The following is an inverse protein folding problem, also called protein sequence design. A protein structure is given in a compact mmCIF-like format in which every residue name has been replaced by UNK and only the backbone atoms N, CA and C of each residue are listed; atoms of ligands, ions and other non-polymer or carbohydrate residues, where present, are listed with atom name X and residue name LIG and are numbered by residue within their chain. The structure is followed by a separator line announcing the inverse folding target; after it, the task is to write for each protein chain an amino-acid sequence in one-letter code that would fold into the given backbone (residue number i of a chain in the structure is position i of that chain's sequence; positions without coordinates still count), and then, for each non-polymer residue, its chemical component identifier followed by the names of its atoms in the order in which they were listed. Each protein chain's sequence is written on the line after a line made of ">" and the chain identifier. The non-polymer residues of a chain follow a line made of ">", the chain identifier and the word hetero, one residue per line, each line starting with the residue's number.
data_IF_855202256343
#
_entry.id   IF_855202256343
#
_cell.length_a   1.000
_cell.length_b   1.000
_cell.length_c   1.000
_cell.angle_alpha   90.00
_cell.angle_beta   90.00
_cell.angle_gamma   90.00
#
_symmetry.space_group_name_H-M   'P 1'
#
loop_
_entity.id
_entity.type
_entity.pdbx_description
1 polymer ?
#
# COMPACT_ATOMS: atom_id res chain seq x y z
N UNK A 1 -2.98 4.84 9.66
CA UNK A 1 -3.68 5.03 7.88
C UNK A 1 -4.76 6.26 8.56
N UNK A 2 -5.46 6.54 7.34
CA UNK A 2 -6.32 7.67 7.33
C UNK A 2 -7.44 7.63 7.02
N UNK A 3 -8.79 7.61 7.59
CA UNK A 3 -9.81 7.07 7.31
C UNK A 3 -11.22 8.28 7.40
N UNK A 4 -12.42 7.98 7.08
CA UNK A 4 -13.23 8.35 7.83
C UNK A 4 -13.81 8.36 8.60
N UNK A 5 -14.48 9.43 9.56
CA UNK A 5 -15.25 9.29 11.04
C UNK A 5 -16.42 9.91 10.77
N UNK A 6 -17.34 9.21 10.24
CA UNK A 6 -18.83 10.46 10.53
C UNK A 6 -18.56 11.40 9.14
N UNK A 7 -18.76 12.69 9.53
CA UNK A 7 -18.24 14.80 9.09
C UNK A 7 -16.60 14.36 8.52
N UNK A 8 -15.83 13.59 10.07
CA UNK A 8 -14.61 14.13 10.09
C UNK A 8 -13.50 13.22 9.34
N UNK A 9 -12.08 13.70 9.14
CA UNK A 9 -10.95 12.64 8.55
C UNK A 9 -10.38 12.67 10.15
N UNK A 10 -9.95 10.92 10.36
CA UNK A 10 -9.02 10.97 11.29
C UNK A 10 -7.68 10.07 11.08
N UNK A 11 -6.94 10.34 11.39
CA UNK A 11 -5.77 9.48 11.50
C UNK A 11 -5.50 8.58 12.87
N UNK A 12 -5.33 7.30 12.31
CA UNK A 12 -5.35 6.60 13.40
C UNK A 12 -4.04 5.28 13.01
N UNK A 13 -3.21 5.21 14.48
CA UNK A 13 -2.59 3.86 14.02
C UNK A 13 -3.29 2.61 14.62
N UNK A 14 -3.22 1.80 13.67
CA UNK A 14 -3.77 0.53 13.50
C UNK A 14 -2.62 -0.52 13.22
N UNK A 15 -2.73 -1.94 13.56
CA UNK A 15 -2.04 -2.87 13.21
C UNK A 15 -1.88 -3.28 11.24
N UNK A 16 -1.36 -3.40 10.77
CA UNK A 16 -1.34 -3.43 9.69
C UNK A 16 -0.87 -5.19 9.24
N UNK A 17 -2.16 -5.67 8.80
CA UNK A 17 -2.55 -7.16 8.64
C UNK A 17 -4.21 -7.66 9.09
N UNK A 18 -4.56 -7.96 7.91
CA UNK A 18 -6.07 -8.45 8.14
C UNK A 18 -6.34 -9.59 9.00
N UNK A 19 -7.70 -10.17 9.11
CA UNK A 19 -7.05 -11.43 9.92
C UNK A 19 -7.05 -12.50 8.95
N UNK A 20 -6.49 -13.53 9.14
CA UNK A 20 -6.23 -14.66 8.05
C UNK A 20 -7.29 -15.81 8.06
N UNK A 21 -7.32 -16.19 6.97
CA UNK A 21 -8.35 -17.03 6.37
C UNK A 21 -8.57 -18.41 7.21
N UNK A 22 -7.17 -18.88 7.95
CA UNK A 22 -6.72 -20.19 8.90
C UNK A 22 -6.23 -19.65 10.04
N UNK A 23 -6.70 -19.98 11.07
CA UNK A 23 -6.11 -19.82 12.53
C UNK A 23 -4.59 -19.55 12.93
N UNK A 24 -3.82 -20.30 11.93
CA UNK A 24 -2.26 -20.63 11.86
C UNK A 24 -2.11 -19.61 10.98
N UNK A 25 -2.22 -19.22 9.83
CA UNK A 25 -2.21 -17.92 8.63
C UNK A 25 -1.31 -17.02 8.98
N UNK A 26 -0.39 -16.40 8.39
CA UNK A 26 0.02 -15.00 8.54
C UNK A 26 -1.32 -14.48 8.38
N UNK A 27 -0.95 -13.21 8.91
CA UNK A 27 -2.02 -11.71 8.39
C UNK A 27 -1.93 -11.34 6.58
N UNK A 28 -3.34 -10.93 6.44
CA UNK A 28 -3.21 -10.06 4.95
C UNK A 28 -2.77 -8.85 5.21
N UNK A 29 -1.40 -8.64 4.99
CA UNK A 29 -1.20 -7.44 5.04
C UNK A 29 -1.19 -6.30 3.16
N UNK A 30 -1.47 -7.27 2.63
CA UNK A 30 -1.54 -6.63 1.04
C UNK A 30 -2.74 -7.39 0.98
N UNK A 31 -3.93 -7.06 -0.27
CA UNK A 31 -4.99 -7.64 -1.00
C UNK A 31 -5.19 -6.95 -2.18
N UNK A 32 -4.78 -8.16 -3.61
CA UNK A 32 -5.44 -7.70 -4.85
C UNK A 32 -6.49 -7.06 -4.80
N UNK A 33 -6.52 -6.21 -5.64
CA UNK A 33 -7.40 -5.38 -5.86
C UNK A 33 -8.33 -6.07 -7.33
N UNK A 34 -7.66 -6.21 -8.28
CA UNK A 34 -8.58 -6.62 -9.15
C UNK A 34 -9.38 -7.50 -9.31
N UNK A 35 -10.70 -7.09 -9.75
CA UNK A 35 -12.01 -7.91 -9.75
C UNK A 35 -12.54 -8.03 -8.79
N UNK A 36 -12.09 -7.30 -7.35
CA UNK A 36 -12.90 -6.87 -6.12
C UNK A 36 -13.77 -5.52 -5.96
N UNK A 37 -14.58 -5.15 -5.20
CA UNK A 37 -15.20 -4.56 -4.48
C UNK A 37 -14.68 -4.25 -3.06
N UNK A 38 -14.95 -2.80 -3.20
CA UNK A 38 -14.40 -2.24 -1.36
C UNK A 38 -15.89 -0.89 -1.66
N UNK A 39 -16.79 -1.74 -1.31
CA UNK A 39 -18.23 -0.81 -1.20
C UNK A 39 -17.91 0.10 0.33
N UNK A 40 -16.92 -0.38 1.04
CA UNK A 40 -17.11 0.57 2.39
C UNK A 40 -15.91 -0.01 3.35
N UNK A 41 -15.25 1.14 4.23
CA UNK A 41 -14.17 0.70 4.73
C UNK A 41 -12.95 1.23 3.72
N UNK A 42 -12.96 1.86 3.16
CA UNK A 42 -11.73 2.25 2.42
C UNK A 42 -10.70 3.24 3.34
N UNK A 43 -9.26 3.25 3.13
CA UNK A 43 -8.68 4.07 3.79
C UNK A 43 -7.03 4.61 3.10
N UNK A 44 -6.49 5.36 3.56
CA UNK A 44 -5.32 5.84 2.61
C UNK A 44 -4.17 6.00 3.93
N UNK A 45 -3.00 5.01 3.21
CA UNK A 45 -1.70 5.02 4.27
C UNK A 45 -0.41 5.98 3.53
N UNK A 46 -0.28 7.04 4.28
CA UNK A 46 0.62 7.97 4.09
C UNK A 46 1.60 7.46 3.93
N UNK A 47 2.52 7.61 2.50
CA UNK A 47 4.15 6.90 2.93
C UNK A 47 4.97 7.98 1.72
N UNK A 48 6.02 7.67 1.57
CA UNK A 48 7.00 8.53 0.95
C UNK A 48 7.74 7.35 0.00
N UNK A 49 8.14 6.14 -0.09
CA UNK A 49 8.81 5.11 -0.19
C UNK A 49 8.18 4.00 -0.59
N UNK A 50 8.06 2.59 -1.65
CA UNK A 50 8.34 1.60 -1.21
C UNK A 50 9.67 1.07 -1.61
N UNK A 51 9.85 -0.76 -0.90
CA UNK A 51 10.62 -0.95 -0.98
C UNK A 51 10.35 -3.07 -2.31
N UNK A 52 10.75 -3.22 -3.13
CA UNK A 52 10.86 -4.30 -3.82
C UNK A 52 12.10 -5.32 -3.40
N UNK A 53 12.06 -6.50 -3.18
CA UNK A 53 14.19 -7.02 -3.72
C UNK A 53 13.77 -7.92 -5.11
N UNK A 54 14.73 -7.62 -5.70
CA UNK A 54 14.65 -8.77 -7.20
C UNK A 54 15.66 -8.75 -7.05
N UNK A 55 16.29 -10.04 -7.48
CA UNK A 55 17.22 -10.96 -7.96
C UNK A 55 18.69 -10.30 -7.20
N UNK A 56 17.98 -10.60 -5.62
CA UNK A 56 18.91 -10.15 -4.12
C UNK A 56 19.44 -8.93 -3.84
N UNK A 57 18.75 -8.23 -4.99
CA UNK A 57 19.11 -6.62 -4.37
C UNK A 57 17.81 -6.16 -3.88
N UNK A 58 18.00 -5.00 -3.34
CA UNK A 58 16.54 -4.07 -2.43
C UNK A 58 16.35 -2.89 -3.58
N UNK A 59 15.31 -2.48 -3.78
CA UNK A 59 14.92 -1.31 -4.29
C UNK A 59 14.19 -0.14 -3.90
N UNK A 60 14.42 0.85 -4.26
CA UNK A 60 13.54 1.81 -3.38
C UNK A 60 12.85 2.66 -3.99
N UNK A 61 11.27 2.83 -4.33
CA UNK A 61 10.68 3.22 -5.51
C UNK A 61 10.29 4.79 -4.69
N UNK A 62 9.86 5.74 -5.23
CA UNK A 62 9.33 6.88 -4.86
C UNK A 62 8.87 7.81 -5.63
N UNK A 63 7.88 9.00 -5.64
CA UNK A 63 6.88 9.64 -6.63
C UNK A 63 8.37 10.83 -7.27
N UNK A 64 8.25 10.31 -8.54
CA UNK A 64 9.54 11.75 -8.64
C UNK A 64 8.69 13.35 -8.99
N UNK A 65 7.49 13.19 -8.69
CA UNK A 65 7.08 14.77 -8.37
C UNK A 65 6.61 15.10 -7.27
N UNK A 66 6.83 14.19 -6.50
CA UNK A 66 6.49 14.37 -5.03
C UNK A 66 7.18 13.97 -3.75
N UNK A 67 6.99 14.65 -2.74
CA UNK A 67 8.20 13.76 -1.49
C UNK A 67 6.82 12.97 -0.78
N UNK A 68 6.34 12.79 -1.08
CA UNK A 68 4.90 11.65 -0.69
C UNK A 68 3.65 11.35 -1.10
N UNK A 69 3.70 10.42 -0.60
CA UNK A 69 1.67 10.01 -1.21
C UNK A 69 1.13 9.36 -0.61
N UNK A 70 0.10 8.71 -0.93
CA UNK A 70 -1.15 7.80 -0.33
C UNK A 70 -0.70 6.28 -0.99
N UNK A 71 -0.65 4.82 -0.20
CA UNK A 71 -1.58 3.75 -0.91
C UNK A 71 -3.31 4.09 -0.84
N UNK A 72 -3.76 3.54 -1.55
CA UNK A 72 -5.08 2.74 -1.53
C UNK A 72 -5.60 1.51 -0.43
N UNK A 73 -5.71 1.44 0.85
CA UNK A 73 -6.12 0.87 1.79
C UNK A 73 -7.69 0.24 2.24
N UNK A 74 -7.26 -0.67 2.73
CA UNK A 74 -8.94 -1.16 2.92
C UNK A 74 -8.60 -1.44 4.86
N UNK A 75 -9.77 -1.06 5.83
CA UNK A 75 -9.44 -2.02 7.33
C UNK A 75 -10.70 -2.15 6.97
N UNK A 76 -11.07 -3.33 8.43
CA UNK A 76 -11.53 -4.25 8.95
C UNK A 76 -11.91 -3.58 10.19
N UNK A 77 -13.08 -3.59 11.21
CA UNK A 77 -13.41 -3.63 12.64
C UNK A 77 -13.12 -4.67 13.25
N UNK A 78 -12.69 -4.46 14.73
CA UNK A 78 -12.35 -5.22 15.40
C UNK A 78 -13.38 -6.87 15.25
N UNK A 79 -13.05 -7.82 15.55
CA UNK A 79 -14.07 -9.36 15.50
C UNK A 79 -13.44 -9.66 16.73
N UNK A 80 -14.27 -10.64 17.34
CA UNK A 80 -13.94 -11.53 18.38
C UNK A 80 -12.25 -11.62 18.56
N UNK A 81 -11.47 -12.58 17.79
CA UNK A 81 -11.10 -13.03 17.45
C UNK A 81 -9.31 -11.91 16.64
N UNK A 82 -9.95 -11.03 16.33
CA UNK A 82 -8.69 -10.30 15.58
C UNK A 82 -8.89 -8.45 15.99
N UNK A 83 -7.88 -8.07 16.25
CA UNK A 83 -8.07 -6.22 16.28
C UNK A 83 -8.57 -5.73 14.98
N UNK A 84 -9.29 -4.09 15.66
CA UNK A 84 -9.12 -3.75 14.05
C UNK A 84 -7.68 -3.10 13.69
N UNK A 85 -7.96 -3.68 12.47
CA UNK A 85 -6.56 -3.42 11.57
C UNK A 85 -6.63 -3.10 9.78
N UNK A 86 -5.77 -2.74 9.14
CA UNK A 86 -6.06 -2.74 7.79
C UNK A 86 -5.01 -3.82 6.99
N UNK A 87 -5.47 -3.53 5.75
CA UNK A 87 -4.21 -3.84 4.37
C UNK A 87 -3.81 -2.48 3.62
N UNK A 88 -2.88 -2.60 2.69
CA UNK A 88 -2.73 -2.21 1.83
C UNK A 88 -3.41 -2.97 0.22
N UNK A 89 -3.79 -2.14 -0.74
CA UNK A 89 -4.11 -2.96 -1.98
C UNK A 89 -3.18 -3.06 -2.80
N UNK A 90 -2.95 -4.12 -3.61
CA UNK A 90 -2.04 -4.27 -4.55
C UNK A 90 -2.54 -4.07 -5.97
N UNK A 91 -1.95 -3.89 -7.05
CA UNK A 91 -2.65 -3.79 -8.20
C UNK A 91 -0.92 -4.17 -9.39
N UNK A 92 -1.40 -4.44 -10.77
CA UNK A 92 -0.26 -4.91 -11.42
C UNK A 92 0.76 -3.76 -11.58
N UNK A 93 1.95 -3.78 -11.44
CA UNK A 93 2.89 -2.94 -12.15
C UNK A 93 2.84 -2.05 -13.22
N UNK A 94 3.19 -0.68 -13.11
CA UNK A 94 3.43 -0.07 -13.86
C UNK A 94 4.77 -0.06 -14.77
N UNK A 95 5.30 0.11 -15.60
CA UNK A 95 6.21 0.81 -16.49
C UNK A 95 7.70 0.79 -15.83
N UNK A 96 7.78 1.27 -14.71
CA UNK A 96 9.19 1.51 -13.80
C UNK A 96 9.39 0.66 -12.97
N UNK A 97 8.32 -0.16 -12.27
CA UNK A 97 8.16 -1.00 -11.45
C UNK A 97 8.35 -2.26 -12.27
N UNK A 98 7.73 -2.86 -13.34
CA UNK A 98 7.35 -4.05 -14.39
C UNK A 98 9.17 -4.75 -14.13
N UNK A 99 10.25 -4.22 -14.50
CA UNK A 99 11.23 -5.01 -14.51
C UNK A 99 11.95 -5.60 -12.94
N UNK A 100 11.31 -5.17 -12.19
CA UNK A 100 11.68 -5.82 -10.90
C UNK A 100 10.57 -6.40 -10.10
N UNK A 101 9.61 -6.15 -10.22
CA UNK A 101 7.93 -6.84 -9.83
C UNK A 101 7.08 -6.67 -10.58
N UNK A 102 6.31 -8.06 -10.80
CA UNK A 102 4.93 -7.76 -11.49
C UNK A 102 3.75 -6.90 -11.15
N UNK A 103 4.17 -6.93 -9.18
CA UNK A 103 2.78 -6.13 -8.54
C UNK A 103 3.75 -5.21 -7.50
N UNK A 104 2.63 -3.81 -7.48
CA UNK A 104 3.06 -2.97 -6.88
C UNK A 104 1.75 -2.54 -5.85
N UNK A 105 2.38 -2.07 -4.76
CA UNK A 105 1.03 -1.24 -3.94
C UNK A 105 0.86 -0.20 -4.73
N UNK A 106 -1.11 -0.17 -4.56
CA UNK A 106 -1.54 1.04 -4.99
C UNK A 106 -1.27 2.59 -4.95
N UNK A 107 -0.91 2.95 -5.68
CA UNK A 107 -0.48 4.42 -5.24
C UNK A 107 -1.81 5.24 -5.24
N UNK A 108 -2.29 6.15 -4.75
CA UNK A 108 -2.93 7.29 -5.48
C UNK A 108 -2.23 8.58 -5.83
N UNK A 109 -2.44 9.25 -6.16
CA UNK A 109 -2.55 11.01 -6.34
C UNK A 109 -2.88 11.52 -5.58
N UNK A 110 -2.72 12.69 -5.21
CA UNK A 110 -3.41 13.20 -3.95
C UNK A 110 -4.46 14.01 -4.42
N UNK A 111 -4.70 13.83 -5.95
CA UNK A 111 -5.92 14.61 -6.04
C UNK A 111 -6.82 13.53 -6.04
N UNK A 112 -6.52 12.53 -6.37
CA UNK A 112 -8.23 11.12 -5.95
C UNK A 112 -7.87 10.66 -4.48
N UNK A 113 -7.78 11.32 -3.80
CA UNK A 113 -7.39 10.75 -2.41
C UNK A 113 -8.98 10.42 -1.09
N UNK A 114 -9.69 12.12 -1.76
CA UNK A 114 -10.94 12.08 -1.77
C UNK A 114 -11.97 11.13 -2.18
N UNK A 115 -11.95 10.96 -3.13
CA UNK A 115 -13.04 9.80 -3.94
C UNK A 115 -12.70 8.78 -3.60
N UNK A 116 -11.66 8.24 -3.48
CA UNK A 116 -11.17 6.95 -2.44
C UNK A 116 -11.99 6.92 -1.63
N UNK A 117 -11.36 7.69 -0.62
CA UNK A 117 -12.21 7.99 1.24
C UNK A 117 -13.84 7.65 0.91
N UNK A 118 -14.03 8.71 -0.01
CA UNK A 118 -15.73 9.08 0.21
C UNK A 118 -16.46 8.01 -0.86
N UNK A 119 -15.82 7.03 -1.49
CA UNK A 119 -16.64 6.04 -2.09
C UNK A 119 -16.89 6.45 -3.60
N UNK A 120 -16.50 7.92 -3.50
CA UNK A 120 -17.42 8.53 -5.23
C UNK A 120 -16.98 8.12 -6.16
N UNK A 121 -16.05 7.36 -6.37
CA UNK A 121 -15.34 6.43 -7.79
C UNK A 121 -15.10 5.49 -7.57
N UNK A 122 -15.71 4.39 -8.24
CA UNK A 122 -15.07 2.82 -8.95
C UNK A 122 -13.68 2.57 -8.75
N UNK A 123 -13.24 1.38 -7.87
CA UNK A 123 -11.92 0.64 -7.95
C UNK A 123 -11.06 0.72 -8.77
N UNK A 124 -12.00 0.72 -10.04
CA UNK A 124 -11.10 0.41 -11.53
C UNK A 124 -10.37 1.83 -12.01
N UNK A 125 -11.51 3.27 -11.60
CA UNK A 125 -11.30 4.55 -11.91
C UNK A 125 -10.28 5.08 -11.35
N UNK A 126 -10.02 4.45 -9.84
CA UNK A 126 -8.76 5.08 -9.01
C UNK A 126 -7.64 4.08 -8.99
N UNK A 127 -7.75 3.00 -8.72
CA UNK A 127 -6.68 1.94 -8.47
C UNK A 127 -6.10 1.27 -9.94
N UNK A 128 -5.42 2.53 -10.83
CA UNK A 128 -4.32 1.83 -11.96
C UNK A 128 -2.90 2.31 -11.73
N UNK A 129 -2.15 1.79 -12.56
CA UNK A 129 -0.92 1.89 -12.35
C UNK A 129 -0.35 2.91 -13.05
N UNK A 130 0.68 4.04 -12.08
CA UNK A 130 0.92 5.38 -12.90
C UNK A 130 1.95 5.37 -14.11
N UNK A 131 1.48 6.50 -14.98
CA UNK A 131 2.40 6.50 -16.28
C UNK A 131 3.38 5.88 -15.97
N UNK A 132 4.71 5.49 -17.09
CA UNK A 132 5.72 5.63 -16.74
C UNK A 132 6.40 6.85 -16.79
N UNK A 133 7.41 6.81 -15.86
CA UNK A 133 8.54 7.74 -15.59
C UNK A 133 7.77 8.61 -13.79
N UNK A 134 7.10 8.24 -13.65
CA UNK A 134 5.92 8.09 -12.08
C UNK A 134 7.05 7.83 -11.22
N UNK A 135 7.55 6.89 -11.27
CA UNK A 135 8.63 6.72 -9.81
C UNK A 135 10.05 7.06 -10.70
N UNK A 136 10.87 7.43 -9.04
CA UNK A 136 12.39 7.47 -9.19
C UNK A 136 12.64 5.81 -8.41
N UNK A 137 13.57 5.40 -9.09
CA UNK A 137 13.90 4.09 -8.42
C UNK A 137 15.84 4.33 -7.78
N UNK A 138 15.86 3.68 -7.12
CA UNK A 138 17.19 3.63 -6.51
C UNK A 138 17.39 2.00 -5.89
N UNK A 139 18.94 1.80 -5.78
CA UNK A 139 19.40 0.49 -5.12
C UNK A 139 19.30 0.82 -4.02
N UNK A 140 19.18 -0.11 -2.78
CA UNK A 140 19.81 -0.35 -1.51
C UNK A 140 20.95 -0.07 -1.58
N UNK A 141 21.56 0.80 -0.48
CA UNK A 141 23.27 0.55 0.20
C UNK A 141 23.00 -0.49 0.18
N UNK A 142 24.49 -1.70 -0.04
CA UNK A 142 24.27 -2.97 0.83
C UNK A 142 25.09 -2.37 2.18
N UNK A 143 24.61 -3.45 2.81
CA UNK A 143 24.98 -3.18 4.47
C UNK A 143 26.55 -3.58 4.56
N UNK A 144 27.42 -3.07 5.13
CA UNK A 144 28.86 -3.10 5.43
C UNK A 144 28.51 -4.51 6.18
N UNK A 145 29.52 -5.28 5.91
CA UNK A 145 29.76 -6.82 5.89
C UNK A 145 29.94 -6.73 7.61
N UNK A 146 30.11 -5.58 8.09
CA UNK A 146 30.46 -5.19 9.82
C UNK A 146 29.13 -5.34 10.02
N UNK A 147 28.25 -4.95 9.79
CA UNK A 147 26.56 -4.29 10.42
C UNK A 147 25.75 -5.99 10.47
N UNK A 148 26.40 -6.69 10.13
CA UNK A 148 25.58 -8.30 10.16
C UNK A 148 26.32 -8.88 11.35
N UNK A 149 27.33 -8.50 12.13
CA UNK A 149 27.96 -9.16 13.23
C UNK A 149 27.54 -8.25 14.40
N UNK A 150 26.86 -7.38 14.18
CA UNK A 150 26.40 -6.55 15.55
C UNK A 150 25.43 -6.64 16.33
N UNK A 151 24.77 -7.79 16.13
CA UNK A 151 23.60 -8.75 16.61
C UNK A 151 23.94 -9.74 18.01
#
# INVERSE_FOLDING_TARGET
>A
MIRRSGDEIEMVELPWGLQPSETSGSPFTVVRAEGRRFPTHRCLIPASEFRHRSRGKGYRFSLASSDWFYFAGIWRPKTRDWPEAYAILTIESNADIAPFHDRQMAVLPRKDRMDWIDLMRREEELLRPLPPGAFKISEDRAEPEEARFAF
#
